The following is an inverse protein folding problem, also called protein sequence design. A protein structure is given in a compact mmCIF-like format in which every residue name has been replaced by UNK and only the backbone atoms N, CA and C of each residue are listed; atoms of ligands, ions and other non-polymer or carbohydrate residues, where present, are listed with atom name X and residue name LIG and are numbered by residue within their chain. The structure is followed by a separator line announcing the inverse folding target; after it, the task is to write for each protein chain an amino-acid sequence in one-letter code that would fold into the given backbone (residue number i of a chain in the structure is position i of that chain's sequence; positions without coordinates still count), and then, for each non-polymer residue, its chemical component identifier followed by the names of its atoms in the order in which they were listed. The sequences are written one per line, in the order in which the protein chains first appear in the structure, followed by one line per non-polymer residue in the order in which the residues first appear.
data_IF_822931365920
#
_entry.id   IF_822931365920
#
_cell.length_a   1.000
_cell.length_b   1.000
_cell.length_c   1.000
_cell.angle_alpha   90.00
_cell.angle_beta   90.00
_cell.angle_gamma   90.00
#
_symmetry.space_group_name_H-M   'P 1'
#
loop_
_entity.id
_entity.type
_entity.pdbx_description
1 polymer ?
#
# COMPACT_ATOMS: atom_id res chain seq x y z
N UNK A 1 -2.05 -25.35 -10.79
CA UNK A 1 -2.14 -24.79 -9.42
C UNK A 1 -1.89 -23.73 -8.72
N UNK A 2 -2.88 -22.74 -8.22
CA UNK A 2 -3.02 -21.55 -7.98
C UNK A 2 -1.68 -21.20 -6.82
N UNK A 3 -1.41 -20.53 -7.06
CA UNK A 3 0.02 -19.68 -6.79
C UNK A 3 -0.80 -19.08 -5.13
N UNK A 4 -0.23 -19.42 -4.03
CA UNK A 4 -0.16 -18.75 -2.64
C UNK A 4 0.65 -17.37 -2.63
N UNK A 5 0.19 -16.72 -1.99
CA UNK A 5 0.86 -15.15 -1.72
C UNK A 5 0.99 -15.35 -0.06
N UNK A 6 2.07 -14.75 0.35
CA UNK A 6 2.14 -14.78 1.94
C UNK A 6 2.60 -13.30 1.59
N UNK A 7 2.13 -11.72 2.74
CA UNK A 7 3.11 -11.06 3.03
C UNK A 7 3.08 -10.82 4.47
N UNK A 8 4.50 -10.69 4.74
CA UNK A 8 5.01 -10.55 5.87
C UNK A 8 5.58 -8.95 5.91
N UNK A 9 4.72 -7.91 6.74
CA UNK A 9 4.69 -6.46 6.57
C UNK A 9 4.85 -5.90 7.96
N UNK A 10 4.94 -6.90 8.86
CA UNK A 10 4.64 -6.83 10.72
C UNK A 10 5.31 -7.81 11.17
N UNK A 11 6.32 -7.80 12.34
CA UNK A 11 6.53 -8.89 12.89
C UNK A 11 5.49 -9.28 14.13
N UNK A 12 5.19 -10.93 13.40
CA UNK A 12 3.91 -11.87 14.04
C UNK A 12 4.60 -12.85 14.19
N UNK A 13 5.09 -13.38 15.42
CA UNK A 13 5.03 -14.91 15.42
C UNK A 13 4.34 -15.49 15.66
N UNK A 14 3.02 -15.50 15.33
CA UNK A 14 2.01 -16.68 15.59
C UNK A 14 1.97 -16.94 13.57
N UNK A 15 2.20 -16.17 12.69
CA UNK A 15 2.25 -16.40 11.41
C UNK A 15 3.63 -16.91 10.73
N UNK A 16 4.30 -16.67 11.77
CA UNK A 16 5.61 -17.00 11.55
C UNK A 16 5.74 -18.49 11.83
N UNK A 17 5.45 -18.84 12.57
CA UNK A 17 5.08 -19.93 13.75
C UNK A 17 4.55 -21.32 12.82
N UNK A 18 2.92 -20.67 11.84
CA UNK A 18 1.97 -21.40 11.17
C UNK A 18 2.76 -21.61 9.87
N UNK A 19 3.44 -20.69 9.25
CA UNK A 19 4.16 -21.01 8.06
C UNK A 19 5.27 -21.71 8.30
N UNK A 20 5.74 -22.20 9.37
CA UNK A 20 6.92 -23.06 9.04
C UNK A 20 6.20 -24.51 9.51
N UNK A 21 5.31 -24.49 10.29
CA UNK A 21 4.03 -25.87 10.83
C UNK A 21 3.35 -26.33 9.48
N UNK A 22 2.57 -25.36 8.46
CA UNK A 22 2.14 -25.64 7.54
C UNK A 22 2.82 -26.07 6.08
N UNK A 23 3.99 -25.12 5.97
CA UNK A 23 4.89 -24.81 4.43
C UNK A 23 6.07 -25.78 4.34
N UNK A 24 6.29 -26.46 3.15
CA UNK A 24 7.70 -26.53 3.15
C UNK A 24 8.64 -25.16 2.87
N UNK A 25 9.59 -24.58 3.58
CA UNK A 25 9.65 -23.66 3.16
C UNK A 25 11.15 -23.60 2.28
N UNK A 26 11.38 -24.92 1.77
CA UNK A 26 12.45 -24.89 0.32
C UNK A 26 11.47 -25.55 -0.53
N UNK A 27 10.56 -24.91 -0.84
CA UNK A 27 9.04 -25.23 -1.94
C UNK A 27 8.83 -23.41 -2.01
N UNK A 28 9.24 -22.41 -1.07
CA UNK A 28 8.65 -20.84 -1.20
C UNK A 28 10.16 -20.45 -1.49
N UNK A 29 9.62 -19.57 -2.57
CA UNK A 29 10.43 -18.59 -2.98
C UNK A 29 9.80 -17.33 -2.21
N UNK A 30 11.05 -16.61 -1.44
CA UNK A 30 11.28 -15.51 -0.63
C UNK A 30 11.86 -14.12 -0.93
N UNK A 31 10.99 -13.08 -1.59
CA UNK A 31 11.29 -12.11 -1.64
C UNK A 31 12.00 -11.47 -0.54
N UNK A 32 12.87 -10.92 -0.20
CA UNK A 32 13.32 -10.26 1.34
C UNK A 32 13.50 -8.11 0.39
N UNK A 33 12.92 -7.66 0.88
CA UNK A 33 12.90 -6.33 0.55
C UNK A 33 12.76 -5.51 1.69
N UNK A 34 14.36 -4.91 1.90
CA UNK A 34 14.53 -3.55 2.60
C UNK A 34 15.60 -2.33 1.57
N UNK A 35 15.18 -1.11 1.26
CA UNK A 35 16.24 -0.21 0.40
C UNK A 35 17.10 0.07 1.29
N UNK A 36 16.91 0.42 3.00
CA UNK A 36 17.90 0.84 3.67
C UNK A 36 18.82 -0.82 3.81
N UNK A 37 18.11 -1.95 3.70
CA UNK A 37 18.80 -3.26 4.00
C UNK A 37 18.94 -3.30 6.02
N UNK A 38 18.00 -2.08 6.56
CA UNK A 38 18.50 -2.10 8.05
C UNK A 38 16.84 -2.18 8.80
N UNK A 39 16.30 -2.44 8.17
CA UNK A 39 14.57 -2.32 8.37
C UNK A 39 14.42 -3.29 9.28
N UNK A 40 14.18 -3.17 10.62
CA UNK A 40 14.24 -4.35 11.77
C UNK A 40 13.40 -5.05 11.53
N UNK A 41 12.07 -5.11 11.50
CA UNK A 41 11.11 -6.18 10.63
C UNK A 41 10.89 -7.17 9.59
N UNK A 42 12.05 -6.48 8.49
CA UNK A 42 12.55 -7.78 7.89
C UNK A 42 13.45 -8.72 8.23
N UNK A 43 14.39 -7.89 9.05
CA UNK A 43 15.28 -8.47 9.55
C UNK A 43 15.37 -9.67 10.41
N UNK A 44 14.28 -9.06 11.21
CA UNK A 44 13.46 -10.19 12.37
C UNK A 44 12.82 -11.51 11.96
N UNK A 45 12.03 -10.80 10.65
CA UNK A 45 11.69 -12.18 10.11
C UNK A 45 12.27 -13.21 8.99
N UNK A 46 13.22 -12.56 8.82
CA UNK A 46 14.31 -13.09 8.15
C UNK A 46 14.31 -14.00 8.35
N UNK A 47 15.42 -13.60 9.84
CA UNK A 47 16.35 -14.67 11.37
C UNK A 47 15.16 -15.37 12.21
N UNK A 48 13.97 -15.12 12.32
CA UNK A 48 12.77 -16.01 13.00
C UNK A 48 12.71 -17.25 11.78
N UNK A 49 12.35 -16.86 10.32
CA UNK A 49 12.27 -18.38 8.99
C UNK A 49 13.05 -18.91 9.62
N UNK A 50 14.30 -18.82 9.83
CA UNK A 50 15.94 -19.78 9.87
C UNK A 50 15.79 -20.69 8.56
N UNK A 51 15.81 -19.15 7.58
CA UNK A 51 15.75 -19.99 6.08
C UNK A 51 16.91 -19.27 5.20
N UNK A 52 17.81 -18.67 5.79
CA UNK A 52 19.79 -18.46 5.25
C UNK A 52 20.05 -19.56 4.92
N UNK A 53 20.68 -20.03 3.83
CA UNK A 53 21.80 -21.22 3.80
C UNK A 53 22.56 -20.20 2.25
N UNK A 54 23.95 -20.94 2.66
CA UNK A 54 24.59 -20.55 1.67
C UNK A 54 24.18 -20.85 -0.15
N UNK A 55 24.33 -19.92 -0.92
CA UNK A 55 23.41 -20.62 -2.05
C UNK A 55 22.29 -21.04 -2.40
N UNK A 56 21.15 -20.43 -1.34
CA UNK A 56 20.10 -20.82 -1.44
C UNK A 56 19.39 -20.20 -2.59
N UNK A 57 18.92 -21.14 -3.51
CA UNK A 57 17.92 -20.63 -4.83
C UNK A 57 16.39 -20.15 -4.88
N UNK A 58 16.33 -20.39 -3.71
CA UNK A 58 14.59 -19.95 -3.22
C UNK A 58 14.56 -18.48 -2.36
N UNK A 59 15.90 -17.49 -2.40
CA UNK A 59 16.19 -16.16 -1.79
C UNK A 59 16.48 -15.27 -2.41
N UNK A 60 15.70 -14.21 -2.72
CA UNK A 60 15.95 -12.74 -3.46
C UNK A 60 16.01 -12.17 -2.63
N UNK A 61 16.84 -11.14 -2.71
CA UNK A 61 17.28 -9.78 -2.07
C UNK A 61 17.15 -8.61 -2.70
N UNK A 62 16.91 -7.57 -2.22
CA UNK A 62 16.38 -6.56 -2.64
C UNK A 62 16.87 -5.22 -1.91
N UNK A 63 17.99 -4.67 -2.05
CA UNK A 63 18.16 -3.30 -1.55
C UNK A 63 18.98 -2.74 -1.79
N UNK A 64 19.41 -1.56 -1.38
CA UNK A 64 20.51 -0.62 -1.63
C UNK A 64 21.62 -1.58 -1.83
N UNK A 65 23.45 -1.47 -3.02
CA UNK A 65 24.02 -2.17 -3.22
C UNK A 65 25.11 -1.38 -2.21
N UNK A 66 25.03 -1.30 -1.23
CA UNK A 66 26.23 -0.26 0.22
C UNK A 66 26.60 -1.54 1.17
N UNK A 67 27.50 -0.97 2.16
CA UNK A 67 27.81 -2.06 3.50
C UNK A 67 25.97 -1.70 4.12
N UNK A 68 25.35 -2.79 4.28
CA UNK A 68 24.11 -2.83 5.50
C UNK A 68 23.62 -3.72 5.19
N UNK A 69 22.64 -4.68 6.51
CA UNK A 69 23.07 -6.20 6.72
C UNK A 69 22.44 -7.26 5.85
N UNK A 70 21.22 -6.81 4.97
CA UNK A 70 21.09 -7.67 3.85
C UNK A 70 21.68 -7.73 2.68
N UNK A 71 22.71 -6.46 2.11
CA UNK A 71 23.93 -6.44 1.45
C UNK A 71 24.45 -7.56 1.46
N UNK A 72 24.89 -7.50 2.94
CA UNK A 72 26.16 -8.61 3.27
C UNK A 72 26.12 -10.10 3.71
N UNK A 73 24.59 -9.96 3.67
CA UNK A 73 23.83 -11.54 3.82
C UNK A 73 23.73 -11.91 2.67
N UNK A 74 23.52 -11.28 1.47
CA UNK A 74 23.77 -11.78 0.46
C UNK A 74 24.78 -11.72 -0.35
N UNK A 75 26.00 -11.11 -0.05
CA UNK A 75 27.54 -11.24 -0.60
C UNK A 75 27.93 -12.67 -0.11
N UNK A 76 27.74 -12.82 1.80
CA UNK A 76 28.28 -13.62 2.52
C UNK A 76 27.70 -15.28 2.01
N UNK A 77 26.54 -15.15 1.81
CA UNK A 77 25.70 -16.70 1.39
C UNK A 77 25.78 -16.45 -0.29
N UNK A 78 25.89 -16.09 -0.61
CA UNK A 78 26.02 -16.02 -2.53
C UNK A 78 24.78 -16.00 -3.04
N UNK A 79 23.67 -15.24 -2.35
CA UNK A 79 22.06 -15.31 -2.52
C UNK A 79 21.88 -14.25 -3.73
N UNK A 80 20.79 -14.37 -4.59
CA UNK A 80 20.53 -14.13 -5.41
C UNK A 80 20.14 -12.28 -5.00
N UNK A 81 20.61 -11.55 -5.78
CA UNK A 81 20.55 -10.21 -5.04
C UNK A 81 20.19 -9.05 -6.31
N UNK A 82 19.17 -8.46 -6.36
CA UNK A 82 18.85 -7.13 -7.10
C UNK A 82 19.22 -5.95 -6.30
N UNK A 83 19.40 -4.82 -7.03
CA UNK A 83 19.72 -3.68 -6.21
C UNK A 83 18.61 -2.71 -6.82
N UNK A 84 18.19 -2.01 -5.19
CA UNK A 84 17.42 -0.83 -5.44
C UNK A 84 18.17 0.19 -5.67
N UNK A 85 17.91 1.39 -6.52
CA UNK A 85 18.32 2.38 -6.90
C UNK A 85 18.83 3.47 -6.00
N UNK A 86 19.26 3.84 -5.34
CA UNK A 86 20.12 4.85 -4.18
C UNK A 86 19.26 6.01 -4.32
N UNK A 87 18.92 6.46 -5.47
CA UNK A 87 18.17 7.90 -5.60
C UNK A 87 16.56 7.77 -5.46
N UNK A 88 15.85 6.14 -5.77
CA UNK A 88 14.96 6.16 -5.58
C UNK A 88 13.99 6.01 -3.96
N UNK A 89 13.59 6.88 -3.52
CA UNK A 89 12.98 6.52 -1.74
C UNK A 89 12.01 5.76 -1.57
N UNK A 90 12.46 4.80 -0.38
CA UNK A 90 11.30 3.82 -0.03
C UNK A 90 9.83 3.37 -0.47
N UNK A 91 9.27 4.62 0.29
CA UNK A 91 7.92 4.98 -0.36
C UNK A 91 7.88 5.50 -1.82
N UNK A 92 8.63 5.33 -2.62
CA UNK A 92 8.39 5.78 -4.02
C UNK A 92 8.70 4.24 -4.69
N UNK A 93 8.83 3.41 -4.23
CA UNK A 93 9.83 1.99 -4.49
C UNK A 93 8.54 1.71 -5.51
N UNK A 94 7.34 1.51 -5.54
CA UNK A 94 6.25 0.80 -5.96
C UNK A 94 6.31 0.21 -7.55
N UNK A 95 7.13 1.57 -8.38
CA UNK A 95 7.20 0.58 -10.01
C UNK A 95 8.65 0.90 -9.69
N UNK A 96 10.00 0.47 -8.77
CA UNK A 96 11.24 0.04 -9.43
C UNK A 96 11.24 -1.49 -8.64
N UNK A 97 12.10 -2.08 -8.82
CA UNK A 97 12.41 -3.45 -8.26
C UNK A 97 11.62 -4.30 -7.08
N UNK A 98 11.85 -3.01 -5.81
CA UNK A 98 10.68 -3.35 -4.81
C UNK A 98 9.81 -3.53 -5.31
N UNK A 99 8.69 -2.99 -6.03
CA UNK A 99 7.55 -3.64 -6.65
C UNK A 99 7.01 -4.27 -7.54
N UNK A 100 8.12 -4.31 -8.39
CA UNK A 100 7.67 -4.77 -10.00
C UNK A 100 8.36 -6.18 -9.81
N UNK A 101 9.31 -6.30 -9.22
CA UNK A 101 9.48 -8.03 -9.52
C UNK A 101 8.57 -8.90 -8.71
N UNK A 102 8.00 -8.23 -7.69
CA UNK A 102 6.88 -9.24 -6.84
C UNK A 102 5.78 -9.28 -7.61
N UNK A 103 5.43 -7.97 -8.84
CA UNK A 103 4.10 -7.95 -9.32
C UNK A 103 4.29 -8.90 -10.51
N UNK A 104 5.40 -8.91 -11.25
CA UNK A 104 5.50 -10.57 -12.11
C UNK A 104 5.50 -11.56 -11.66
N UNK A 105 5.99 -11.68 -10.48
CA UNK A 105 6.26 -12.89 -9.93
C UNK A 105 4.57 -13.52 -9.40
N UNK A 106 3.71 -12.59 -9.23
CA UNK A 106 2.30 -12.95 -9.23
C UNK A 106 1.52 -12.63 -10.59
N UNK A 107 2.38 -12.76 -11.53
CA UNK A 107 2.11 -13.01 -12.80
C UNK A 107 0.58 -11.43 -13.52
N UNK A 108 1.04 -10.07 -12.72
CA UNK A 108 0.72 -9.13 -12.87
C UNK A 108 1.23 -8.85 -14.63
N UNK A 109 0.51 -7.80 -15.13
CA UNK A 109 1.25 -7.26 -16.51
C UNK A 109 1.40 -5.79 -16.49
N UNK A 110 2.72 -6.08 -16.36
CA UNK A 110 3.32 -5.09 -15.92
C UNK A 110 3.20 -3.51 -17.28
N UNK A 111 3.34 -4.42 -18.43
CA UNK A 111 3.40 -3.67 -19.94
C UNK A 111 1.53 -2.98 -19.95
N UNK A 112 0.51 -3.39 -19.23
CA UNK A 112 -0.92 -2.97 -19.03
C UNK A 112 -0.99 -1.62 -18.22
N UNK A 113 -0.02 -1.75 -17.15
CA UNK A 113 0.12 -0.92 -15.82
C UNK A 113 1.08 0.26 -16.64
N UNK A 114 1.96 -0.16 -17.52
CA UNK A 114 2.70 1.06 -18.01
C UNK A 114 1.94 1.87 -19.13
N UNK A 115 1.42 1.17 -19.91
CA UNK A 115 0.37 1.75 -21.14
C UNK A 115 -0.62 2.87 -20.66
N UNK A 116 -0.88 2.89 -19.59
CA UNK A 116 -1.42 4.44 -19.06
C UNK A 116 -0.88 5.15 -18.74
N UNK A 117 0.24 5.23 -18.53
CA UNK A 117 0.92 6.20 -17.47
C UNK A 117 1.48 7.42 -18.50
N UNK A 118 1.21 7.33 -19.30
CA UNK A 118 2.20 8.60 -20.64
C UNK A 118 0.77 9.48 -20.33
N UNK A 119 -1.04 9.08 -20.41
CA UNK A 119 -2.24 9.76 -20.10
C UNK A 119 -2.09 11.11 -19.17
N UNK A 120 -1.05 10.63 -17.91
CA UNK A 120 -0.33 11.69 -16.54
C UNK A 120 0.19 12.17 -17.28
N UNK A 121 1.49 11.94 -18.07
CA UNK A 121 2.70 12.94 -18.18
C UNK A 121 2.95 13.69 -19.37
N UNK A 122 1.58 14.14 -20.03
CA UNK A 122 1.34 15.12 -20.90
C UNK A 122 1.11 16.58 -20.25
N UNK A 123 1.58 17.39 -21.09
CA UNK A 123 1.46 18.60 -20.72
C UNK A 123 -0.06 19.20 -20.33
N UNK A 124 -0.88 18.82 -20.51
CA UNK A 124 -1.92 19.23 -19.95
C UNK A 124 -2.93 18.98 -18.75
N UNK A 125 -2.19 17.57 -18.37
CA UNK A 125 -2.62 16.73 -16.98
C UNK A 125 -1.42 17.20 -15.90
N UNK A 126 -0.48 17.61 -16.38
CA UNK A 126 1.05 18.16 -15.77
C UNK A 126 0.33 19.15 -15.09
N UNK A 127 0.03 20.42 -15.78
CA UNK A 127 -0.44 21.42 -15.65
C UNK A 127 -2.32 21.42 -14.57
N UNK A 128 -2.49 20.43 -15.04
CA UNK A 128 -3.59 20.64 -14.03
C UNK A 128 -3.51 19.80 -12.44
N UNK A 129 -2.57 18.95 -12.35
CA UNK A 129 -1.75 18.10 -11.23
C UNK A 129 -1.43 19.83 -10.73
N UNK A 130 -0.15 20.35 -11.30
CA UNK A 130 0.40 21.89 -10.76
C UNK A 130 -0.50 22.67 -10.28
N UNK A 131 -1.44 22.86 -11.13
CA UNK A 131 -2.54 23.64 -10.61
C UNK A 131 -3.40 23.82 -9.25
N UNK A 132 -3.94 21.96 -9.02
CA UNK A 132 -4.30 21.61 -8.23
C UNK A 132 -3.80 21.50 -6.94
N UNK A 133 -2.32 21.10 -7.06
CA UNK A 133 -1.96 20.95 -5.82
C UNK A 133 -0.94 22.48 -5.61
N UNK A 134 -1.22 23.47 -6.33
CA UNK A 134 -1.04 24.90 -5.77
C UNK A 134 -1.78 25.37 -4.49
N UNK A 135 -3.11 25.41 -5.35
CA UNK A 135 -4.74 25.72 -5.12
C UNK A 135 -4.70 25.02 -3.65
N UNK A 136 -4.59 23.79 -3.56
CA UNK A 136 -4.80 22.78 -1.95
C UNK A 136 -3.81 23.53 -1.07
N UNK A 137 -2.60 23.66 -1.43
CA UNK A 137 -1.36 23.94 -0.74
C UNK A 137 -1.77 25.52 -0.06
N UNK A 138 -1.91 26.33 -0.96
CA UNK A 138 -2.78 27.79 -0.44
C UNK A 138 -4.24 27.89 0.39
N UNK A 139 -5.02 26.89 0.21
CA UNK A 139 -6.07 26.16 0.84
C UNK A 139 -5.51 25.98 2.65
N UNK A 140 -4.95 25.03 2.54
CA UNK A 140 -4.14 24.27 3.58
C UNK A 140 -3.83 25.30 4.46
N UNK A 141 -3.14 26.34 3.88
CA UNK A 141 -2.22 27.51 4.41
C UNK A 141 -3.30 28.69 4.93
N UNK A 142 -4.12 28.51 4.60
CA UNK A 142 -5.39 29.73 4.89
C UNK A 142 -6.55 28.87 6.39
N UNK A 143 -6.33 27.82 6.48
CA UNK A 143 -6.90 26.97 7.24
C UNK A 143 -6.28 25.83 8.25
N UNK A 144 -6.81 26.23 9.33
CA UNK A 144 -5.72 25.25 10.34
C UNK A 144 -6.43 23.81 10.39
N UNK A 145 -5.86 22.80 8.91
CA UNK A 145 -6.31 21.52 8.90
C UNK A 145 -4.74 20.74 9.39
N UNK A 146 -5.46 20.05 10.33
CA UNK A 146 -4.34 18.72 10.93
C UNK A 146 -4.82 17.30 10.23
N UNK A 147 -6.19 16.95 9.84
CA UNK A 147 -5.97 15.78 9.05
C UNK A 147 -6.13 15.82 7.68
N UNK A 148 -6.43 14.53 7.32
CA UNK A 148 -6.87 14.12 5.80
C UNK A 148 -7.77 12.89 5.84
N UNK A 149 -8.78 12.96 5.86
CA UNK A 149 -9.54 11.70 5.78
C UNK A 149 -9.73 10.99 4.77
N UNK A 150 -9.22 9.77 4.05
CA UNK A 150 -9.73 9.06 2.77
C UNK A 150 -10.81 8.65 3.08
N UNK A 151 -12.40 8.62 3.00
CA UNK A 151 -13.44 8.16 2.62
C UNK A 151 -13.59 6.98 1.49
N UNK A 152 -12.95 5.79 2.02
CA UNK A 152 -13.33 4.69 0.63
C UNK A 152 -14.20 4.48 0.65
N UNK A 153 -15.04 4.54 -0.43
CA UNK A 153 -16.56 3.74 -0.70
C UNK A 153 -15.82 2.62 -2.02
N UNK A 154 -14.42 1.94 -1.97
CA UNK A 154 -14.13 1.14 -2.64
C UNK A 154 -13.16 0.12 -2.18
N UNK A 155 -13.31 -0.97 -1.17
CA UNK A 155 -12.85 -1.80 -0.43
C UNK A 155 -11.44 -2.31 -1.14
N UNK A 156 -11.19 -2.09 -2.41
CA UNK A 156 -10.16 -2.53 -3.32
C UNK A 156 -9.41 -1.73 -2.85
N UNK A 157 -9.29 -0.59 -3.09
CA UNK A 157 -8.16 0.81 -2.83
C UNK A 157 -7.89 0.89 -1.67
N UNK A 158 -7.79 -0.25 -0.55
CA UNK A 158 -7.69 -0.37 0.95
C UNK A 158 -5.92 -0.24 1.18
N UNK A 159 -5.35 -1.37 0.28
CA UNK A 159 -3.57 -1.28 0.32
C UNK A 159 -3.21 -0.22 -0.63
N UNK A 160 -4.35 0.17 -1.83
CA UNK A 160 -3.06 1.37 -2.22
C UNK A 160 -3.67 2.67 -1.10
N UNK A 161 -4.68 3.10 -0.59
CA UNK A 161 -5.09 4.09 0.54
C UNK A 161 -3.75 4.09 1.86
N UNK A 162 -3.38 2.83 2.23
CA UNK A 162 -2.15 2.44 3.00
C UNK A 162 -0.84 2.88 2.24
N UNK A 163 -0.88 2.79 0.95
CA UNK A 163 0.28 3.23 0.65
C UNK A 163 0.53 4.91 0.39
N UNK A 164 -0.39 5.21 0.06
CA UNK A 164 -0.80 6.92 -0.13
C UNK A 164 -1.06 7.62 1.11
N UNK A 165 -1.45 6.68 2.85
CA UNK A 165 -1.06 7.45 4.35
C UNK A 165 0.19 7.67 3.99
N UNK A 166 1.49 6.24 3.65
CA UNK A 166 2.62 6.30 4.16
C UNK A 166 3.43 7.66 3.52
N UNK A 167 2.68 7.53 2.19
CA UNK A 167 3.56 8.54 1.12
C UNK A 167 3.63 10.06 1.76
N UNK A 168 2.28 10.18 2.16
CA UNK A 168 1.99 11.43 2.01
C UNK A 168 2.47 11.73 3.69
N UNK A 169 2.69 10.95 5.01
CA UNK A 169 2.84 11.22 6.24
C UNK A 169 4.40 11.42 6.27
N UNK A 170 5.27 10.69 5.70
CA UNK A 170 6.73 10.77 5.68
C UNK A 170 7.00 11.75 4.69
N UNK A 171 6.51 11.83 3.66
CA UNK A 171 6.65 13.33 2.69
C UNK A 171 6.35 15.04 3.40
N UNK A 172 5.61 14.82 3.98
CA UNK A 172 5.26 16.08 4.28
C UNK A 172 5.05 16.29 5.80
N UNK A 173 5.45 14.96 6.73
CA UNK A 173 5.43 15.29 8.20
C UNK A 173 7.31 15.61 8.48
N UNK A 174 7.06 16.69 8.57
CA UNK A 174 8.96 17.25 8.71
C UNK A 174 8.87 18.61 8.98
N UNK A 175 9.39 19.05 10.04
CA UNK A 175 10.05 20.32 10.45
C UNK A 175 8.25 20.68 11.31
N UNK A 176 8.15 20.00 12.51
CA UNK A 176 6.60 20.60 12.89
C UNK A 176 5.53 20.61 12.00
N UNK A 177 5.39 20.53 10.85
CA UNK A 177 4.15 19.93 9.84
C UNK A 177 4.00 18.74 9.20
N UNK A 178 2.51 18.81 8.60
CA UNK A 178 2.55 18.02 8.43
C UNK A 178 0.84 18.15 8.42
N UNK A 179 0.27 16.66 8.05
CA UNK A 179 -1.28 16.48 7.83
C UNK A 179 -1.52 14.68 8.86
N UNK A 180 -1.93 14.33 9.42
CA UNK A 180 -2.36 12.82 9.93
C UNK A 180 -3.35 12.18 8.78
N UNK A 181 -3.11 11.62 7.92
CA UNK A 181 -3.81 10.78 6.69
C UNK A 181 -4.67 9.52 7.46
N UNK A 182 -6.00 10.03 7.54
CA UNK A 182 -6.77 9.13 7.99
C UNK A 182 -7.67 7.98 7.05
N UNK A 183 -7.38 6.70 6.86
CA UNK A 183 -8.53 5.66 6.15
C UNK A 183 -9.62 5.75 6.61
N UNK A 184 -11.07 5.62 6.14
CA UNK A 184 -12.48 5.81 6.96
C UNK A 184 -12.80 4.88 6.02
N UNK A 185 -13.14 3.61 5.94
CA UNK A 185 -14.17 2.82 5.22
C UNK A 185 -15.67 2.86 4.95
N UNK A 186 -15.92 3.35 3.75
CA UNK A 186 -17.43 3.48 3.74
C UNK A 186 -17.88 2.31 3.13
N UNK A 187 -19.50 2.56 3.54
CA UNK A 187 -20.16 3.24 4.60
C UNK A 187 -19.91 2.53 5.80
N UNK A 188 -19.92 1.37 6.25
CA UNK A 188 -19.27 1.14 7.64
C UNK A 188 -18.81 2.19 8.76
N UNK A 189 -17.88 3.23 8.49
CA UNK A 189 -17.88 4.28 9.46
C UNK A 189 -18.73 5.35 9.30
N UNK A 190 -19.77 5.33 8.69
CA UNK A 190 -21.07 6.19 8.61
C UNK A 190 -21.41 6.19 10.35
N UNK A 191 -21.20 4.46 10.75
CA UNK A 191 -21.61 4.33 11.62
C UNK A 191 -21.13 4.97 13.31
N UNK A 192 -19.67 5.07 13.06
CA UNK A 192 -18.61 5.04 14.26
C UNK A 192 -18.10 6.59 14.26
N UNK A 193 -18.14 6.78 12.77
CA UNK A 193 -17.29 8.40 12.58
C UNK A 193 -17.89 9.49 11.91
N UNK A 194 -18.81 9.53 11.34
CA UNK A 194 -19.36 10.34 10.54
C UNK A 194 -20.09 11.46 11.62
N UNK A 195 -20.66 11.01 12.56
CA UNK A 195 -21.12 12.20 13.94
C UNK A 195 -19.38 12.94 14.00
N UNK A 196 -18.32 12.20 14.10
CA UNK A 196 -17.19 13.09 14.64
C UNK A 196 -16.80 14.46 13.36
N UNK A 197 -17.13 13.46 12.15
CA UNK A 197 -16.75 13.85 10.87
C UNK A 197 -17.23 15.97 10.75
N UNK A 198 -19.03 15.48 11.09
CA UNK A 198 -19.88 16.65 10.81
C UNK A 198 -19.96 17.34 12.09
N UNK A 199 -19.89 16.58 13.57
CA UNK A 199 -20.15 17.34 14.56
C UNK A 199 -19.11 18.06 15.26
N UNK A 200 -17.70 17.61 14.54
CA UNK A 200 -16.22 17.86 15.84
C UNK A 200 -15.75 19.10 14.89
N UNK A 201 -14.51 19.12 15.64
CA UNK A 201 -13.20 20.22 15.18
C UNK A 201 -13.29 20.11 13.64
N UNK A 202 -13.64 21.71 13.39
CA UNK A 202 -13.57 21.76 11.48
C UNK A 202 -11.95 21.96 11.12
N UNK A 203 -10.94 20.55 11.37
CA UNK A 203 -9.92 20.36 11.31
C UNK A 203 -9.48 19.86 9.76
N UNK A 204 -10.76 19.09 9.46
CA UNK A 204 -10.35 18.20 8.65
C UNK A 204 -10.59 18.12 7.13
N UNK A 205 -9.68 17.73 6.15
CA UNK A 205 -10.09 17.64 4.98
C UNK A 205 -10.50 16.19 4.25
N UNK A 206 -11.23 16.37 3.58
CA UNK A 206 -12.19 14.85 2.79
C UNK A 206 -11.75 14.57 1.58
N UNK A 207 -11.50 13.52 1.58
CA UNK A 207 -11.34 13.03 -0.32
C UNK A 207 -12.06 11.68 -0.35
N UNK A 208 -12.79 11.62 -1.14
CA UNK A 208 -13.73 10.74 -1.69
C UNK A 208 -13.56 9.87 -2.52
N UNK A 209 -13.08 8.52 -2.00
CA UNK A 209 -12.61 7.28 -3.30
C UNK A 209 -13.68 6.75 -3.45
N UNK A 210 -14.36 7.16 -4.98
CA UNK A 210 -15.54 6.12 -5.23
C UNK A 210 -15.20 5.58 -6.91
N UNK A 211 -15.62 4.39 -7.26
CA UNK A 211 -15.66 3.78 -8.52
C UNK A 211 -17.10 3.84 -9.10
N UNK A 212 -17.06 3.99 -10.38
CA UNK A 212 -18.12 3.91 -11.95
C UNK A 212 -17.96 2.25 -11.39
N UNK A 213 -19.38 2.14 -11.24
CA UNK A 213 -19.79 0.45 -11.37
C UNK A 213 -20.62 0.04 -13.15
N UNK A 214 -20.27 -0.52 -13.18
CA UNK A 214 -20.91 -0.91 -14.33
C UNK A 214 -21.75 -2.10 -14.42
N UNK A 215 -21.58 -2.83 -13.55
CA UNK A 215 -22.40 -3.71 -13.18
C UNK A 215 -22.45 -4.23 -11.89
N UNK A 216 -23.71 -3.89 -11.51
CA UNK A 216 -24.02 -4.15 -9.71
C UNK A 216 -25.33 -5.27 -9.79
N UNK A 217 -25.85 -6.28 -8.77
CA UNK A 217 -26.75 -6.94 -8.72
C UNK A 217 -27.62 -5.43 -7.91
N UNK A 218 -28.83 -5.31 -8.03
CA UNK A 218 -29.89 -4.85 -7.60
C UNK A 218 -30.54 -5.75 -6.61
N UNK A 219 -30.43 -4.54 -4.88
CA UNK A 219 -30.96 -5.40 -4.08
C UNK A 219 -32.73 -5.84 -4.36
N UNK A 220 -32.99 -6.92 -4.34
CA UNK A 220 -34.38 -6.98 -4.06
C UNK A 220 -35.06 -7.62 -2.84
N UNK A 221 -35.83 -6.12 -2.69
CA UNK A 221 -36.50 -6.37 -1.00
C UNK A 221 -37.84 -7.07 -0.87
N UNK A 222 -37.94 -7.35 -2.37
CA UNK A 222 -39.58 -8.41 -1.29
C UNK A 222 -39.18 -9.12 -0.56
N UNK A 223 -38.28 -9.84 -0.10
CA UNK A 223 -37.84 -11.09 0.78
C UNK A 223 -37.55 -9.42 2.06
N UNK A 224 -37.47 -8.80 2.31
CA UNK A 224 -37.29 -7.78 3.63
C UNK A 224 -38.47 -6.93 4.41
N UNK A 225 -39.69 -7.11 3.35
CA UNK A 225 -40.58 -6.53 4.19
C UNK A 225 -40.88 -4.77 3.73
N UNK A 226 -41.79 -4.40 4.11
CA UNK A 226 -42.02 -3.06 3.31
C UNK A 226 -41.89 -1.88 4.31
N UNK A 227 -41.09 -2.32 5.68
CA UNK A 227 -39.80 -1.10 6.01
C UNK A 227 -39.02 -1.12 5.30
N UNK A 228 -38.04 -2.03 4.51
CA UNK A 228 -37.03 -2.04 3.52
C UNK A 228 -37.49 -1.60 2.18
N UNK A 229 -38.31 -1.83 1.75
CA UNK A 229 -38.76 -0.90 0.10
C UNK A 229 -38.31 0.31 -0.40
N UNK A 230 -37.10 1.22 0.17
CA UNK A 230 -36.44 2.08 -0.02
C UNK A 230 -35.34 1.17 -0.28
N UNK A 231 -34.72 0.51 -0.19
CA UNK A 231 -33.66 -0.02 -0.71
C UNK A 231 -33.57 -1.11 -1.85
N UNK A 232 -35.01 -1.17 -2.52
CA UNK A 232 -35.69 -1.99 -3.47
C UNK A 232 -34.72 -1.45 -4.83
N UNK A 233 -34.29 -2.02 -6.23
CA UNK A 233 -33.73 -1.31 -6.84
C UNK A 233 -32.41 -0.61 -6.82
N UNK A 234 -32.29 -0.61 -5.74
CA UNK A 234 -30.21 0.41 -5.41
C UNK A 234 -29.45 -0.73 -5.65
N UNK A 235 -28.63 -0.38 -5.62
CA UNK A 235 -27.54 -0.91 -5.66
C UNK A 235 -26.14 -0.33 -4.51
#
# INVERSE_FOLDING_TARGET
KKKKYIFLNNIDNQIIQNIKKTEKLNKILFIIISKSGKTVETLSNLISLNILKNKANNIIIISEKKENPLYLIAKKLNLFFIEHRKYIGGRYSVFCEAGVVPAILMGLNILKIKKNLHIYFNLTNKEYLKKSTIELANYLKKKNFSNIVFLNYVPELNKFLFWLQQLMAESLGKKGKGFLPTISEMPKDHHSLLQLYLGGPKDKIFYIFSSKINKYKKINSKVLGNDLKFLNNKS
#
